data_IF_755223742267
#
_entry.id   IF_755223742267
#
_cell.length_a   1.000
_cell.length_b   1.000
_cell.length_c   1.000
_cell.angle_alpha   90.00
_cell.angle_beta   90.00
_cell.angle_gamma   90.00
#
_symmetry.space_group_name_H-M   'P 1'
#
loop_
_entity.id
_entity.type
_entity.pdbx_description
1 polymer ?
#
# COMPACT_ATOMS: atom_id res chain seq x y z
N UNK A 1 -9.80 9.85 -10.21
CA UNK A 1 -9.62 9.57 -8.66
C UNK A 1 -10.19 9.00 -7.67
N UNK A 2 -11.52 9.85 -7.99
CA UNK A 2 -12.06 10.00 -6.84
C UNK A 2 -13.11 8.91 -6.43
N UNK A 3 -13.72 7.59 -7.16
CA UNK A 3 -14.27 6.25 -7.39
C UNK A 3 -13.00 5.47 -6.37
N UNK A 4 -11.23 5.39 -6.67
CA UNK A 4 -10.42 4.74 -5.81
C UNK A 4 -10.47 5.27 -4.71
N UNK A 5 -10.60 6.66 -4.08
CA UNK A 5 -10.55 6.84 -3.13
C UNK A 5 -12.01 6.87 -2.36
N UNK A 6 -12.77 6.66 -3.02
CA UNK A 6 -14.15 6.50 -2.30
C UNK A 6 -13.92 4.75 -1.39
N UNK A 7 -13.37 3.85 -2.58
CA UNK A 7 -13.07 2.27 -2.53
C UNK A 7 -12.07 2.16 -1.81
N UNK A 8 -10.96 2.78 -0.98
CA UNK A 8 -10.09 3.05 -0.10
C UNK A 8 -10.56 3.16 1.20
N UNK A 9 -11.58 4.27 1.10
CA UNK A 9 -12.36 4.47 2.20
C UNK A 9 -13.03 3.27 2.87
N UNK A 10 -13.78 2.62 2.08
CA UNK A 10 -14.76 1.27 2.17
C UNK A 10 -13.72 -0.15 2.73
N UNK A 11 -13.07 0.57 2.14
CA UNK A 11 -11.33 -0.81 2.31
C UNK A 11 -10.94 -0.50 4.21
N UNK A 12 -10.74 0.72 4.56
CA UNK A 12 -10.31 0.92 5.75
C UNK A 12 -11.78 0.77 6.67
N UNK A 13 -12.77 0.85 6.76
CA UNK A 13 -13.79 0.75 7.15
C UNK A 13 -13.68 -0.60 7.45
N UNK A 14 -13.43 -1.64 6.76
CA UNK A 14 -13.46 -2.62 6.76
C UNK A 14 -12.61 -3.37 7.29
N UNK A 15 -11.55 -2.67 8.06
CA UNK A 15 -10.60 -3.31 8.91
C UNK A 15 -9.30 -4.52 8.40
N UNK A 16 -9.06 -4.14 6.91
CA UNK A 16 -8.25 -5.10 6.63
C UNK A 16 -6.70 -4.57 6.83
N UNK A 17 -5.88 -5.68 7.05
CA UNK A 17 -4.40 -5.17 7.14
C UNK A 17 -4.32 -5.13 5.68
N UNK A 18 -3.31 -4.53 5.13
CA UNK A 18 -3.04 -3.90 3.97
C UNK A 18 -1.63 -3.37 3.52
N UNK A 19 -0.65 -3.68 2.51
CA UNK A 19 0.39 -3.05 2.12
C UNK A 19 0.02 -2.49 0.59
N UNK A 20 0.17 -1.38 0.43
CA UNK A 20 0.17 -0.77 -1.00
C UNK A 20 1.50 -0.76 -1.92
N UNK A 21 1.78 -1.34 -2.64
CA UNK A 21 2.91 -1.97 -3.30
C UNK A 21 3.08 -0.59 -4.84
N UNK A 22 3.54 0.27 -4.63
CA UNK A 22 3.63 1.02 -5.69
C UNK A 22 5.05 0.70 -6.51
N UNK A 23 5.22 0.26 -7.77
CA UNK A 23 5.62 -0.28 -8.75
C UNK A 23 6.34 1.00 -9.69
N UNK A 24 5.73 1.97 -9.59
CA UNK A 24 6.40 3.08 -10.65
C UNK A 24 7.74 3.33 -10.60
N UNK A 25 8.42 3.12 -12.03
CA UNK A 25 9.77 4.02 -12.16
C UNK A 25 9.85 5.15 -10.90
N UNK A 26 9.33 5.99 -9.98
CA UNK A 26 9.16 6.86 -9.41
C UNK A 26 8.11 6.67 -8.77
N UNK A 27 8.03 7.13 -7.15
CA UNK A 27 7.28 7.18 -6.11
C UNK A 27 5.97 7.86 -6.47
N UNK A 28 4.55 7.64 -6.43
CA UNK A 28 3.45 8.94 -6.69
C UNK A 28 2.89 8.98 -5.79
N UNK A 29 2.76 10.30 -5.47
CA UNK A 29 1.88 11.16 -4.77
C UNK A 29 0.36 10.25 -4.94
N UNK A 30 -0.54 10.12 -5.77
CA UNK A 30 -1.31 9.29 -5.79
C UNK A 30 -1.90 7.73 -5.14
N UNK A 31 -0.66 7.16 -5.44
CA UNK A 31 -0.41 5.88 -4.50
C UNK A 31 -0.23 5.79 -3.34
N UNK A 32 0.37 7.09 -3.09
CA UNK A 32 0.80 7.29 -1.11
C UNK A 32 -0.99 7.71 -0.79
N UNK A 33 -1.60 8.60 -1.26
CA UNK A 33 -2.74 9.01 -0.69
C UNK A 33 -3.76 7.99 -0.74
N UNK A 34 -3.65 7.26 -1.97
CA UNK A 34 -4.48 6.05 -1.75
C UNK A 34 -4.54 4.90 -0.88
N UNK A 35 -3.00 4.60 -0.61
CA UNK A 35 -2.69 3.70 0.85
C UNK A 35 -2.89 4.60 2.22
N UNK A 36 -3.15 5.96 1.98
CA UNK A 36 -3.22 6.27 3.02
C UNK A 36 -4.89 6.45 3.43
N UNK A 37 -5.47 6.29 2.69
CA UNK A 37 -6.89 6.10 2.54
C UNK A 37 -7.13 4.90 2.66
N UNK A 38 -6.47 3.63 2.24
CA UNK A 38 -6.97 2.59 2.81
C UNK A 38 -6.78 2.19 4.02
N UNK A 39 -5.85 2.93 5.01
CA UNK A 39 -5.07 2.50 5.88
C UNK A 39 -4.24 1.45 5.81
N UNK A 40 -3.45 1.25 4.31
CA UNK A 40 -2.81 0.56 4.04
C UNK A 40 -1.14 1.12 4.49
N UNK A 41 0.25 0.27 4.55
CA UNK A 41 1.28 0.88 4.70
C UNK A 41 1.61 0.62 3.03
N UNK A 42 2.03 2.34 2.36
CA UNK A 42 2.79 2.39 1.47
C UNK A 42 3.85 1.55 1.61
N UNK A 43 4.43 0.80 -0.02
CA UNK A 43 5.91 0.74 -0.61
C UNK A 43 5.75 0.88 -1.30
N UNK A 44 6.73 1.73 -1.76
CA UNK A 44 7.36 2.52 -2.78
C UNK A 44 8.81 1.11 -3.24
N UNK A 45 8.55 0.99 -4.28
CA UNK A 45 9.12 -0.34 -4.96
C UNK A 45 9.91 -0.38 -6.36
N UNK A 46 10.50 1.20 -6.91
CA UNK A 46 11.02 0.98 -7.86
C UNK A 46 12.09 0.08 -8.08
N UNK A 47 12.16 -0.62 -9.72
CA UNK A 47 13.08 -1.66 -10.21
C UNK A 47 12.37 -2.90 -9.54
N UNK A 48 11.37 -3.17 -8.38
CA UNK A 48 10.67 -4.25 -8.61
C UNK A 48 11.34 -5.47 -7.52
N UNK A 49 12.69 -5.38 -6.59
CA UNK A 49 13.11 -5.69 -5.91
C UNK A 49 12.08 -6.70 -4.88
N UNK A 50 12.42 -8.01 -5.19
CA UNK A 50 11.98 -9.26 -4.26
C UNK A 50 12.28 -9.22 -2.67
N UNK A 51 13.89 -8.63 -2.72
CA UNK A 51 14.16 -8.74 -1.11
C UNK A 51 13.35 -7.86 -0.69
N UNK A 52 13.02 -7.09 -0.92
CA UNK A 52 12.67 -5.85 -0.51
C UNK A 52 11.00 -5.82 0.03
N UNK A 53 10.20 -6.49 -0.81
CA UNK A 53 8.84 -7.18 -0.96
C UNK A 53 9.07 -8.00 0.01
N UNK A 54 9.57 -9.04 0.16
CA UNK A 54 9.19 -10.47 0.88
C UNK A 54 10.02 -9.70 2.49
N UNK A 55 10.52 -8.84 2.54
CA UNK A 55 10.95 -8.42 4.15
C UNK A 55 9.82 -7.51 4.42
N UNK A 56 8.99 -6.64 3.60
CA UNK A 56 7.95 -5.91 3.52
C UNK A 56 6.28 -6.49 4.15
N UNK A 57 6.34 -7.95 3.61
CA UNK A 57 5.49 -8.92 4.22
C UNK A 57 5.91 -9.81 5.45
N UNK A 58 7.31 -9.61 5.14
CA UNK A 58 7.29 -10.61 6.60
C UNK A 58 7.30 -9.03 7.64
N UNK A 59 7.08 -8.34 7.50
CA UNK A 59 7.76 -7.22 8.67
C UNK A 59 5.85 -6.72 9.00
N UNK A 60 4.57 -7.31 8.13
CA UNK A 60 3.40 -6.92 8.80
C UNK A 60 3.09 -8.13 9.13
N UNK A 61 3.41 -9.23 8.55
CA UNK A 61 2.62 -10.85 9.41
C UNK A 61 2.90 -10.82 10.58
N UNK A 62 4.66 -10.65 10.96
CA UNK A 62 4.55 -10.07 12.16
C UNK A 62 4.11 -9.56 13.21
N UNK A 63 3.23 -8.09 12.78
CA UNK A 63 2.74 -7.61 13.43
C UNK A 63 1.18 -7.83 13.74
N UNK A 64 0.65 -8.61 13.50
CA UNK A 64 -0.67 -9.41 13.55
C UNK A 64 -0.85 -10.41 14.57
#
# INVERSE_FOLDING_TARGET
AEDALAAARRFRAAAFSAILIDTAPRPQDSARALAEAMGARYLPLPQADARKLSAAVRAAGAAA
#
